data_IF_483302507220
#
_entry.id   IF_483302507220
#
_cell.length_a   1.000
_cell.length_b   1.000
_cell.length_c   1.000
_cell.angle_alpha   90.00
_cell.angle_beta   90.00
_cell.angle_gamma   90.00
#
_symmetry.space_group_name_H-M   'P 1'
#
loop_
_entity.id
_entity.type
_entity.pdbx_description
1 polymer ?
#
# COMPACT_ATOMS: atom_id res chain seq x y z
N UNK A 1 -41.74 3.21 11.31
CA UNK A 1 -40.61 1.63 10.51
C UNK A 1 -40.20 2.32 9.46
N UNK A 2 -38.97 2.59 9.30
CA UNK A 2 -37.67 3.10 8.49
C UNK A 2 -37.24 2.06 7.90
N UNK A 3 -36.61 1.93 6.42
CA UNK A 3 -35.53 1.36 5.82
C UNK A 3 -34.02 2.28 5.79
N UNK A 4 -33.19 1.28 6.32
CA UNK A 4 -31.97 1.88 6.25
C UNK A 4 -30.53 1.02 5.37
N UNK A 5 -30.25 1.51 4.39
CA UNK A 5 -29.42 1.17 3.19
C UNK A 5 -27.98 1.25 3.93
N UNK A 6 -27.16 0.63 4.19
CA UNK A 6 -26.17 0.70 4.99
C UNK A 6 -24.74 1.26 3.71
N UNK A 7 -23.81 2.11 4.59
CA UNK A 7 -22.97 2.91 3.37
C UNK A 7 -22.02 2.31 3.74
N UNK A 8 -21.23 2.20 2.16
CA UNK A 8 -19.85 1.49 1.78
C UNK A 8 -18.83 1.73 0.88
N UNK A 9 -17.74 2.01 1.51
CA UNK A 9 -16.38 2.57 0.67
C UNK A 9 -16.33 1.91 -0.83
N UNK A 10 -16.17 2.53 -1.29
CA UNK A 10 -15.64 1.98 -3.31
C UNK A 10 -14.24 2.40 -3.63
N UNK A 11 -13.12 1.09 -3.20
CA UNK A 11 -12.16 0.84 -2.95
C UNK A 11 -11.07 0.81 -4.52
N UNK A 12 -11.60 0.11 -4.54
CA UNK A 12 -11.44 -0.63 -6.36
C UNK A 12 -12.18 -1.20 -7.51
N UNK A 13 -11.78 -0.38 -8.59
CA UNK A 13 -12.41 -1.21 -9.86
C UNK A 13 -12.55 -2.34 -9.69
N UNK A 14 -13.62 -3.02 -10.15
CA UNK A 14 -14.03 -4.59 -10.29
C UNK A 14 -14.50 -4.90 -8.62
N UNK A 15 -14.55 -4.25 -8.00
CA UNK A 15 -14.90 -4.87 -6.46
C UNK A 15 -16.37 -5.27 -6.86
N UNK A 16 -16.54 -6.23 -5.63
CA UNK A 16 -18.06 -6.05 -5.26
C UNK A 16 -18.38 -5.85 -4.46
N UNK A 17 -19.59 -4.81 -3.84
CA UNK A 17 -20.46 -4.21 -2.76
C UNK A 17 -21.38 -4.99 -2.51
N UNK A 18 -21.62 -5.44 -1.11
CA UNK A 18 -22.78 -5.58 -0.83
C UNK A 18 -23.90 -4.68 -0.25
N UNK A 19 -24.91 -4.53 -0.36
CA UNK A 19 -26.04 -3.50 0.37
C UNK A 19 -27.05 -4.36 0.69
N UNK A 20 -27.23 -4.05 1.54
CA UNK A 20 -28.39 -4.49 2.93
C UNK A 20 -29.48 -4.03 2.67
N UNK A 21 -30.67 -4.05 2.20
CA UNK A 21 -31.74 -3.55 2.53
C UNK A 21 -32.73 -3.76 3.76
N UNK A 22 -31.94 -2.60 5.33
CA UNK A 22 -32.62 -3.31 6.45
C UNK A 22 -33.44 -2.09 6.84
N UNK A 23 -34.83 -3.11 7.44
CA UNK A 23 -35.71 -2.84 7.77
C UNK A 23 -35.95 -2.47 9.16
N UNK A 24 -36.40 -1.63 9.86
CA UNK A 24 -36.05 -1.33 11.56
C UNK A 24 -37.42 -0.47 12.00
N UNK A 25 -38.12 -1.32 13.44
CA UNK A 25 -39.56 -1.14 13.57
C UNK A 25 -40.83 -2.10 12.30
N UNK A 26 -39.84 -3.22 12.12
CA UNK A 26 -41.71 -3.14 10.91
C UNK A 26 -42.44 -4.18 11.87
N UNK A 27 -43.57 -4.05 11.32
CA UNK A 27 -45.10 -4.60 12.13
C UNK A 27 -45.72 -5.14 10.90
N UNK A 28 -45.94 -6.63 11.02
CA UNK A 28 -46.97 -7.00 9.93
C UNK A 28 -46.73 -6.92 9.13
N UNK A 29 -45.57 -7.24 8.32
CA UNK A 29 -44.71 -7.04 7.47
C UNK A 29 -45.04 -8.94 6.64
N UNK A 30 -45.71 -8.85 5.74
CA UNK A 30 -45.86 -9.82 4.61
C UNK A 30 -45.06 -10.07 3.20
N UNK A 31 -45.02 -8.54 2.80
CA UNK A 31 -44.28 -8.81 1.29
C UNK A 31 -43.48 -7.11 1.43
N UNK A 32 -43.04 -6.75 0.07
CA UNK A 32 -42.09 -5.53 -0.45
C UNK A 32 -41.94 -5.61 -1.70
N UNK A 33 -42.03 -3.65 -1.85
CA UNK A 33 -41.62 -4.02 -3.45
C UNK A 33 -40.80 -2.44 -3.11
N UNK A 34 -39.82 -2.17 -3.80
CA UNK A 34 -38.65 -1.41 -3.48
C UNK A 34 -37.74 -0.92 -4.91
N UNK A 35 -37.61 0.39 -5.61
CA UNK A 35 -36.97 0.70 -6.54
C UNK A 35 -35.78 0.99 -5.70
N UNK A 36 -34.46 0.76 -6.01
CA UNK A 36 -33.23 0.88 -5.91
C UNK A 36 -32.47 1.71 -7.52
N UNK A 37 -32.21 2.94 -7.59
CA UNK A 37 -31.15 3.63 -8.53
C UNK A 37 -29.98 3.98 -7.97
N UNK A 38 -29.04 3.85 -8.70
CA UNK A 38 -28.10 4.30 -8.64
C UNK A 38 -27.18 4.47 -9.68
N UNK A 39 -25.92 4.88 -9.38
CA UNK A 39 -24.86 5.36 -10.69
C UNK A 39 -24.49 4.72 -11.47
N UNK A 40 -24.50 4.41 -12.66
CA UNK A 40 -24.18 3.16 -13.93
C UNK A 40 -23.19 3.49 -14.56
N UNK A 41 -22.78 5.25 -13.91
CA UNK A 41 -20.99 5.25 -14.32
C UNK A 41 -20.45 4.75 -13.16
N UNK A 42 -20.62 4.89 -11.80
CA UNK A 42 -19.75 4.26 -11.23
C UNK A 42 -19.93 2.71 -10.85
N UNK A 43 -21.38 2.18 -11.06
CA UNK A 43 -21.58 0.85 -10.45
C UNK A 43 -22.35 -0.03 -11.47
N UNK A 44 -22.12 -1.42 -11.87
CA UNK A 44 -22.81 -2.17 -12.43
C UNK A 44 -23.73 -3.30 -11.55
N UNK A 45 -24.68 -2.94 -11.81
CA UNK A 45 -25.75 -4.21 -11.01
C UNK A 45 -25.35 -5.51 -10.93
N UNK A 46 -25.41 -6.58 -10.02
CA UNK A 46 -24.11 -7.88 -10.22
C UNK A 46 -25.90 -8.93 -9.91
N UNK A 47 -26.26 -8.94 -9.02
CA UNK A 47 -27.46 -9.52 -8.42
C UNK A 47 -27.87 -8.74 -7.45
N UNK A 48 -28.94 -10.07 -6.54
CA UNK A 48 -29.68 -9.20 -5.51
C UNK A 48 -30.36 -10.66 -5.12
N UNK A 49 -31.03 -11.11 -3.92
CA UNK A 49 -31.56 -12.00 -3.38
C UNK A 49 -32.37 -11.32 -1.90
N UNK A 50 -33.52 -12.41 -2.05
CA UNK A 50 -34.00 -12.07 -0.52
C UNK A 50 -33.12 -12.36 0.65
N UNK A 51 -33.54 -11.46 1.99
CA UNK A 51 -32.82 -11.62 2.94
C UNK A 51 -33.47 -12.34 4.43
N UNK A 52 -32.91 -12.23 5.31
CA UNK A 52 -33.79 -12.84 6.44
C UNK A 52 -34.92 -12.33 7.41
N UNK A 53 -35.82 -10.97 6.53
CA UNK A 53 -36.45 -10.82 7.38
C UNK A 53 -38.27 -10.86 7.30
N UNK A 54 -38.63 -11.52 5.72
CA UNK A 54 -39.16 -12.24 5.23
C UNK A 54 -39.69 -14.05 6.20
N UNK A 55 -40.93 -14.53 6.47
CA UNK A 55 -40.97 -15.58 7.06
C UNK A 55 -39.99 -16.56 5.66
N UNK A 56 -39.74 -17.94 6.27
CA UNK A 56 -39.09 -19.10 5.40
C UNK A 56 -39.91 -19.11 4.34
N UNK A 57 -39.18 -19.40 3.34
CA UNK A 57 -40.23 -20.08 2.15
C UNK A 57 -41.12 -18.51 1.08
N UNK A 58 -40.40 -17.28 1.98
CA UNK A 58 -40.81 -16.30 1.08
C UNK A 58 -40.42 -16.18 -0.29
N UNK A 59 -41.13 -15.74 -1.35
CA UNK A 59 -40.94 -15.74 -3.09
C UNK A 59 -40.39 -14.55 -2.96
N UNK A 60 -39.13 -14.40 -4.06
CA UNK A 60 -38.41 -13.39 -4.49
C UNK A 60 -38.88 -13.48 -5.81
N UNK A 61 -39.08 -12.47 -6.18
CA UNK A 61 -39.28 -12.05 -7.26
C UNK A 61 -38.32 -11.88 -8.38
N UNK A 62 -37.60 -12.44 -9.56
CA UNK A 62 -36.39 -12.42 -10.20
C UNK A 62 -36.59 -10.81 -10.05
N UNK A 63 -35.42 -9.92 -9.88
CA UNK A 63 -35.26 -8.80 -10.02
C UNK A 63 -35.07 -7.71 -11.72
N UNK A 64 -36.40 -6.29 -11.32
CA UNK A 64 -36.15 -6.03 -12.91
C UNK A 64 -35.03 -5.05 -13.04
N UNK A 65 -33.61 -5.33 -13.71
CA UNK A 65 -32.78 -4.25 -13.91
C UNK A 65 -33.20 -3.20 -15.17
N UNK A 66 -33.36 -2.20 -14.55
CA UNK A 66 -33.24 -0.99 -16.19
C UNK A 66 -31.81 0.05 -16.22
N UNK A 67 -31.40 0.90 -17.16
CA UNK A 67 -30.30 1.25 -17.26
C UNK A 67 -29.83 2.03 -15.71
N UNK A 68 -30.32 2.60 -15.30
CA UNK A 68 -30.28 2.91 -13.72
C UNK A 68 -30.73 2.86 -12.23
N UNK A 69 -31.20 1.84 -12.60
CA UNK A 69 -31.94 1.40 -11.09
C UNK A 69 -32.63 0.04 -10.96
N UNK A 70 -32.85 -1.01 -10.19
CA UNK A 70 -33.19 -2.22 -10.01
C UNK A 70 -34.63 -2.03 -9.31
N UNK A 71 -35.56 -3.14 -9.58
CA UNK A 71 -37.02 -3.05 -8.90
C UNK A 71 -36.77 -4.12 -8.37
N UNK A 72 -36.64 -4.75 -6.77
CA UNK A 72 -37.02 -5.93 -5.72
C UNK A 72 -38.77 -5.87 -5.64
N UNK A 73 -38.88 -7.01 -5.63
CA UNK A 73 -40.08 -7.49 -5.00
C UNK A 73 -40.06 -8.72 -3.96
N UNK A 74 -40.58 -8.47 -3.26
CA UNK A 74 -40.96 -10.19 -2.46
C UNK A 74 -41.99 -10.49 -1.72
N UNK A 75 -42.85 -11.45 -1.63
CA UNK A 75 -44.04 -11.62 -0.55
C UNK A 75 -43.75 -13.09 -0.18
N UNK A 76 -44.66 -13.39 1.33
CA UNK A 76 -44.46 -14.84 2.06
C UNK A 76 -46.14 -14.97 1.78
N UNK A 77 -46.10 -15.93 1.99
CA UNK A 77 -47.32 -16.72 2.14
C UNK A 77 -47.63 -17.61 3.81
N UNK A 78 -46.15 -17.82 4.31
CA UNK A 78 -46.41 -18.35 5.74
C UNK A 78 -46.30 -17.67 7.14
N UNK A 79 -47.04 -15.93 6.69
CA UNK A 79 -46.82 -15.16 7.68
C UNK A 79 -46.82 -13.46 7.69
N UNK A 80 -46.43 -13.33 8.70
CA UNK A 80 -45.88 -11.31 8.91
C UNK A 80 -44.77 -12.12 9.89
N UNK A 81 -43.84 -11.13 9.52
CA UNK A 81 -42.83 -10.49 10.23
C UNK A 81 -42.98 -9.42 11.33
N UNK A 82 -41.99 -9.24 12.39
CA UNK A 82 -42.01 -7.44 13.19
C UNK A 82 -41.19 -7.68 13.34
N UNK A 83 -40.41 -6.15 13.75
CA UNK A 83 -39.12 -6.29 14.35
C UNK A 83 -38.38 -5.73 13.38
N UNK A 84 -36.74 -5.92 13.42
CA UNK A 84 -35.95 -5.36 12.88
C UNK A 84 -35.69 -6.55 11.88
N UNK A 85 -34.60 -6.33 10.53
CA UNK A 85 -33.69 -7.10 10.14
C UNK A 85 -33.49 -6.65 8.46
N UNK A 86 -33.23 -7.67 8.11
CA UNK A 86 -32.97 -7.53 5.96
C UNK A 86 -33.86 -8.18 5.15
N UNK A 87 -34.63 -7.09 4.64
CA UNK A 87 -35.44 -7.42 3.27
C UNK A 87 -34.73 -7.71 2.27
N UNK A 88 -33.64 -7.69 1.71
CA UNK A 88 -32.69 -8.14 0.53
C UNK A 88 -31.28 -7.28 0.61
N UNK A 89 -30.24 -7.96 0.35
CA UNK A 89 -29.23 -7.80 -0.02
C UNK A 89 -28.84 -7.98 -1.69
N UNK A 90 -28.66 -6.60 -2.29
CA UNK A 90 -27.71 -6.36 -3.50
C UNK A 90 -26.53 -6.11 -3.79
N UNK A 91 -26.00 -6.52 -4.69
CA UNK A 91 -24.49 -7.08 -4.97
C UNK A 91 -24.37 -5.90 -6.16
N UNK A 92 -23.58 -5.16 -6.40
CA UNK A 92 -22.53 -4.29 -7.17
C UNK A 92 -20.99 -4.47 -7.40
N UNK A 93 -20.56 -4.20 -9.00
CA UNK A 93 -19.81 -4.44 -9.39
C UNK A 93 -19.05 -2.85 -9.60
N UNK A 94 -18.01 -2.24 -9.02
CA UNK A 94 -17.42 -1.06 -8.83
C UNK A 94 -16.65 -1.42 -10.35
N UNK A 95 -17.51 -0.22 -11.13
CA UNK A 95 -16.58 0.35 -12.56
C UNK A 95 -15.97 1.74 -12.20
N UNK A 96 -15.63 2.19 -11.70
CA UNK A 96 -15.33 3.57 -11.20
C UNK A 96 -15.38 4.12 -9.85
N UNK A 97 -14.53 4.67 -9.52
CA UNK A 97 -14.30 4.55 -8.43
C UNK A 97 -14.47 6.29 -7.97
N UNK A 98 -15.44 6.98 -7.95
CA UNK A 98 -16.37 8.13 -7.07
C UNK A 98 -17.38 8.18 -6.59
N UNK A 99 -17.51 9.04 -5.42
CA UNK A 99 -18.65 9.11 -4.43
C UNK A 99 -20.24 8.58 -5.54
N UNK A 100 -20.79 8.18 -4.99
CA UNK A 100 -22.66 7.36 -5.55
C UNK A 100 -23.36 7.67 -4.30
N UNK A 101 -24.77 8.17 -4.72
CA UNK A 101 -25.46 7.66 -4.24
C UNK A 101 -26.89 6.56 -4.35
N UNK A 102 -27.02 5.48 -3.16
CA UNK A 102 -28.15 4.00 -4.05
C UNK A 102 -29.49 5.23 -3.32
N UNK A 103 -30.21 5.61 -4.20
CA UNK A 103 -32.06 5.86 -3.71
C UNK A 103 -32.86 4.98 -3.96
N UNK A 104 -33.30 5.21 -2.80
CA UNK A 104 -34.76 4.11 -2.47
C UNK A 104 -35.74 4.92 -2.94
N UNK A 105 -36.88 4.80 -3.58
CA UNK A 105 -38.15 4.82 -4.26
C UNK A 105 -39.04 3.86 -4.31
N UNK A 106 -40.17 3.94 -4.62
CA UNK A 106 -41.53 3.37 -4.94
C UNK A 106 -41.74 2.40 -3.85
N UNK A 107 -41.07 2.82 -2.81
CA UNK A 107 -41.28 1.69 -1.21
C UNK A 107 -41.94 1.31 -1.13
N UNK A 108 -43.13 0.30 -0.95
CA UNK A 108 -44.30 -0.31 -0.54
C UNK A 108 -43.89 -1.66 0.57
N UNK A 109 -44.74 -1.79 1.33
CA UNK A 109 -44.95 -2.87 2.15
C UNK A 109 -46.77 -3.17 2.09
N UNK A 110 -46.56 -4.85 2.47
CA UNK A 110 -47.80 -5.12 2.40
C UNK A 110 -47.80 -6.13 3.64
N UNK A 111 -49.04 -6.55 4.19
CA UNK A 111 -49.53 -6.97 5.29
C UNK A 111 -49.73 -8.41 4.92
N UNK A 112 -50.58 -9.83 5.49
CA UNK A 112 -51.00 -11.16 5.06
C UNK A 112 -52.30 -10.30 4.32
N UNK A 113 -52.96 -9.34 4.54
CA UNK A 113 -54.21 -9.07 3.81
C UNK A 113 -53.83 -8.55 2.14
N UNK A 114 -53.05 -8.16 2.07
CA UNK A 114 -52.35 -7.42 1.36
C UNK A 114 -53.08 -5.40 1.27
N UNK A 115 -52.89 -5.23 2.38
CA UNK A 115 -53.29 -3.41 3.08
C UNK A 115 -51.64 -3.40 2.68
N UNK A 116 -51.40 -2.16 2.23
CA UNK A 116 -50.08 -1.46 2.06
C UNK A 116 -49.68 -0.48 2.57
N UNK A 117 -48.40 -0.20 2.84
CA UNK A 117 -47.88 0.99 3.78
C UNK A 117 -46.32 1.44 3.01
N UNK A 118 -46.40 2.80 3.54
CA UNK A 118 -45.05 3.24 2.95
C UNK A 118 -44.27 3.31 4.41
N UNK A 119 -42.98 3.13 4.43
CA UNK A 119 -42.32 3.54 5.14
C UNK A 119 -41.64 4.84 5.39
N UNK A 120 -40.57 5.31 6.04
CA UNK A 120 -40.16 6.21 6.18
C UNK A 120 -38.48 5.79 5.19
N UNK A 121 -38.01 6.11 4.71
CA UNK A 121 -36.72 6.12 3.60
C UNK A 121 -35.84 6.56 3.91
N UNK A 122 -34.33 6.06 4.19
CA UNK A 122 -33.27 6.88 4.40
C UNK A 122 -32.13 6.18 2.78
N UNK A 123 -31.58 7.13 2.24
CA UNK A 123 -30.49 6.93 1.16
C UNK A 123 -29.36 6.40 1.89
N UNK A 124 -28.50 5.26 1.29
CA UNK A 124 -27.40 4.84 1.37
C UNK A 124 -26.45 5.97 0.62
N UNK A 125 -25.75 6.10 0.91
CA UNK A 125 -24.45 6.43 0.67
C UNK A 125 -23.35 5.96 -0.04
N UNK A 126 -22.72 5.68 -1.12
CA UNK A 126 -20.91 5.58 -1.22
C UNK A 126 -20.52 6.50 -1.48
N UNK A 127 -19.04 6.23 -0.15
CA UNK A 127 -18.06 6.89 -0.14
C UNK A 127 -16.84 6.90 -1.32
N UNK A 128 -16.48 7.49 -1.30
CA UNK A 128 -14.92 7.78 -2.05
C UNK A 128 -14.36 7.39 -0.52
N UNK A 129 -13.00 6.84 -0.57
CA UNK A 129 -12.28 6.38 0.33
C UNK A 129 -11.56 7.81 0.37
N UNK A 130 -11.80 8.32 1.51
CA UNK A 130 -10.68 10.06 2.17
C UNK A 130 -9.61 9.96 1.31
N UNK A 131 -9.14 10.39 0.20
CA UNK A 131 -7.86 10.45 -0.40
C UNK A 131 -6.90 10.94 0.80
N UNK A 132 -6.21 10.14 1.83
CA UNK A 132 -5.14 10.57 2.47
C UNK A 132 -3.73 11.26 1.95
N UNK A 133 -4.03 12.33 2.86
CA UNK A 133 -3.24 13.12 2.50
C UNK A 133 -1.72 12.53 2.69
N UNK A 134 -1.08 12.22 1.33
CA UNK A 134 0.42 11.72 1.55
C UNK A 134 0.85 10.20 0.98
N UNK A 135 -0.60 10.05 0.73
CA UNK A 135 -1.09 8.50 0.05
C UNK A 135 -0.58 8.89 -1.53
N UNK A 136 0.03 8.46 -1.87
CA UNK A 136 1.14 8.81 -3.32
C UNK A 136 0.58 7.79 -4.30
N UNK A 137 0.75 6.61 -4.03
CA UNK A 137 0.56 5.49 -4.80
C UNK A 137 -1.14 5.09 -4.72
N UNK A 138 -1.94 5.93 -3.83
CA UNK A 138 -3.04 5.11 -3.98
C UNK A 138 -3.49 4.18 -2.77
N UNK A 139 -2.90 3.23 -2.23
CA UNK A 139 -3.10 2.01 -2.11
C UNK A 139 -3.87 2.15 -0.33
N UNK A 140 -4.42 3.13 -0.15
CA UNK A 140 -5.31 3.59 0.63
C UNK A 140 -4.59 3.58 2.55
N UNK A 141 -2.68 3.52 2.05
CA UNK A 141 -1.89 3.83 3.29
C UNK A 141 -0.70 4.64 3.33
N UNK A 142 -0.77 5.79 3.90
CA UNK A 142 0.52 6.31 3.88
C UNK A 142 1.85 5.75 4.31
N UNK A 143 3.33 5.45 3.70
CA UNK A 143 3.70 4.44 4.13
C UNK A 143 5.36 4.87 3.00
N UNK A 144 6.46 4.36 3.80
CA UNK A 144 7.94 4.33 2.86
C UNK A 144 7.91 4.40 1.33
N UNK A 145 6.72 3.74 0.74
CA UNK A 145 6.58 3.73 -0.60
C UNK A 145 5.91 5.15 -1.29
N UNK A 146 5.01 5.96 -0.62
CA UNK A 146 5.08 6.88 -1.07
C UNK A 146 6.08 7.59 -0.84
N UNK A 147 6.69 7.89 -0.50
CA UNK A 147 8.05 8.81 0.22
C UNK A 147 9.19 8.66 -1.23
N UNK A 148 9.12 7.30 -1.30
CA UNK A 148 10.03 7.05 -2.71
C UNK A 148 9.22 7.17 -3.62
N UNK A 149 8.57 6.97 -3.86
CA UNK A 149 7.33 7.48 -5.46
C UNK A 149 8.00 8.74 -5.53
N UNK A 150 7.83 9.75 -4.31
CA UNK A 150 8.07 10.98 -4.54
C UNK A 150 9.52 11.63 -5.29
N UNK A 151 10.07 10.98 -4.42
CA UNK A 151 11.27 10.88 -4.40
C UNK A 151 11.99 10.34 -5.91
N UNK A 152 11.59 9.90 -6.59
CA UNK A 152 11.87 9.32 -7.93
C UNK A 152 11.22 10.32 -8.33
N UNK A 153 9.90 11.22 -8.46
CA UNK A 153 9.47 11.82 -9.42
C UNK A 153 10.07 13.61 -9.18
N UNK A 154 11.00 13.76 -8.47
CA UNK A 154 11.60 15.55 -7.93
C UNK A 154 12.08 15.85 -9.27
N UNK A 155 11.49 17.09 -9.50
CA UNK A 155 11.35 17.91 -10.75
C UNK A 155 11.06 17.72 -11.99
N UNK A 156 9.45 17.03 -11.75
CA UNK A 156 8.34 16.91 -12.39
C UNK A 156 7.72 17.82 -12.26
N UNK A 157 6.72 17.95 -13.58
CA UNK A 157 5.94 19.59 -13.47
C UNK A 157 4.51 18.70 -13.89
N UNK A 158 3.69 19.53 -14.00
CA UNK A 158 1.95 19.29 -14.54
C UNK A 158 1.28 18.28 -12.96
N UNK A 159 -0.21 17.84 -13.63
CA UNK A 159 -0.22 17.17 -12.45
C UNK A 159 0.41 16.04 -12.34
N UNK A 160 0.94 15.75 -11.19
CA UNK A 160 1.22 14.49 -10.49
C UNK A 160 0.91 14.12 -8.94
N UNK A 161 0.71 12.67 -9.05
CA UNK A 161 0.14 12.46 -7.32
C UNK A 161 0.94 12.75 -6.62
N UNK A 162 2.41 12.77 -7.28
CA UNK A 162 3.57 13.18 -6.10
C UNK A 162 3.80 14.89 -5.87
N UNK A 163 2.92 15.40 -6.41
CA UNK A 163 2.87 17.20 -6.06
C UNK A 163 1.32 17.07 -4.96
N UNK A 164 2.56 16.87 -3.74
CA UNK A 164 1.19 16.45 -2.41
C UNK A 164 0.61 17.76 -2.53
N UNK A 165 1.14 18.79 -2.67
CA UNK A 165 1.16 20.41 -1.96
C UNK A 165 0.13 21.20 -2.88
N UNK A 166 0.27 20.65 -4.35
CA UNK A 166 -1.07 21.12 -5.69
C UNK A 166 0.39 22.17 -6.54
N UNK A 167 0.98 22.65 -6.34
CA UNK A 167 2.03 24.35 -6.71
C UNK A 167 2.60 23.69 -7.88
N UNK A 168 2.16 22.77 -8.81
CA UNK A 168 2.68 22.02 -10.21
C UNK A 168 3.65 21.52 -10.21
N UNK A 169 4.68 21.60 -8.95
CA UNK A 169 5.84 20.68 -9.46
C UNK A 169 6.32 20.30 -7.71
N UNK A 170 6.47 18.62 -8.36
CA UNK A 170 7.04 17.62 -7.24
C UNK A 170 8.62 18.10 -6.60
N UNK A 171 8.32 18.39 -5.72
CA UNK A 171 9.50 18.96 -5.24
C UNK A 171 9.89 18.48 -3.55
N UNK A 172 11.14 19.10 -2.64
CA UNK A 172 10.95 18.99 -1.43
C UNK A 172 9.94 19.16 -0.57
N UNK A 173 9.18 20.47 -0.80
CA UNK A 173 8.18 20.43 0.17
C UNK A 173 7.21 19.32 -0.03
N UNK A 174 6.64 18.36 -1.35
CA UNK A 174 6.13 17.48 -1.30
C UNK A 174 6.27 16.35 -0.45
N UNK A 175 7.78 15.70 -0.71
CA UNK A 175 8.40 14.82 -0.14
C UNK A 175 8.38 15.08 1.19
N UNK A 176 8.55 16.17 1.93
CA UNK A 176 8.66 16.43 3.35
C UNK A 176 6.93 16.30 3.62
N UNK A 177 6.14 16.51 2.94
CA UNK A 177 4.84 16.62 3.61
C UNK A 177 3.89 15.29 3.64
N UNK A 178 4.66 14.13 2.82
CA UNK A 178 4.43 12.83 3.02
C UNK A 178 5.42 12.27 4.05
N UNK A 179 6.41 12.93 4.15
CA UNK A 179 7.33 12.14 5.41
C UNK A 179 6.26 12.30 6.66
N UNK A 180 5.99 13.54 6.66
CA UNK A 180 5.15 14.31 8.27
C UNK A 180 3.34 13.31 8.34
N UNK A 181 3.51 12.91 6.69
CA UNK A 181 1.99 12.26 7.34
C UNK A 181 2.25 10.87 7.78
N UNK A 182 3.64 10.56 7.30
CA UNK A 182 4.12 8.94 7.80
C UNK A 182 3.89 8.78 9.70
N UNK A 183 2.89 7.52 9.93
CA UNK A 183 2.76 7.52 11.27
C UNK A 183 0.94 7.78 11.56
N UNK A 184 0.34 9.03 11.10
CA UNK A 184 -0.69 8.95 11.64
C UNK A 184 -1.77 8.05 11.51
N UNK A 185 -1.52 6.92 10.56
CA UNK A 185 -2.46 6.00 10.59
C UNK A 185 -2.59 5.00 11.66
N UNK A 186 -3.40 4.95 12.59
CA UNK A 186 -3.18 4.02 13.44
C UNK A 186 -2.70 2.43 14.17
N UNK A 187 -1.96 2.18 12.66
CA UNK A 187 -0.75 1.20 12.48
C UNK A 187 0.75 1.89 12.65
N UNK A 188 1.54 1.40 13.50
CA UNK A 188 2.43 2.09 14.03
C UNK A 188 3.20 1.77 12.64
N UNK A 189 4.43 2.64 12.55
CA UNK A 189 5.09 3.16 11.20
C UNK A 189 5.83 1.80 10.56
N UNK A 190 4.97 0.82 9.81
CA UNK A 190 6.02 -0.29 9.36
C UNK A 190 6.85 0.08 8.23
N UNK A 191 8.12 0.51 8.67
CA UNK A 191 9.27 0.59 7.71
C UNK A 191 9.02 -0.93 6.67
N UNK A 192 8.60 -1.14 5.25
CA UNK A 192 8.56 -1.37 4.51
C UNK A 192 9.76 -1.85 4.36
N UNK A 193 10.79 -3.17 4.96
CA UNK A 193 12.09 -3.51 4.47
C UNK A 193 12.63 -3.29 3.24
N UNK A 194 11.62 -3.99 2.25
CA UNK A 194 12.01 -3.09 0.74
C UNK A 194 12.25 -1.93 0.21
N UNK A 195 11.83 -0.80 0.77
CA UNK A 195 11.71 0.18 0.53
C UNK A 195 13.09 1.14 0.75
N UNK A 196 13.57 0.52 2.17
CA UNK A 196 14.68 0.86 2.86
C UNK A 196 16.03 0.59 1.87
N UNK A 197 15.33 -0.81 0.97
CA UNK A 197 16.53 -1.27 0.12
C UNK A 197 17.13 -0.43 -0.92
N UNK A 198 16.20 0.50 -1.27
CA UNK A 198 16.76 1.61 -2.28
C UNK A 198 17.09 2.93 -1.71
N UNK A 199 16.55 3.09 -0.38
CA UNK A 199 17.06 4.53 -0.19
C UNK A 199 18.29 4.47 0.87
N UNK A 200 18.47 5.60 0.78
CA UNK A 200 20.53 5.96 1.14
C UNK A 200 20.58 6.91 2.15
N UNK A 201 21.30 6.80 3.30
CA UNK A 201 21.58 7.57 3.76
C UNK A 201 22.21 9.21 3.36
N UNK A 202 22.48 9.17 2.41
CA UNK A 202 23.22 10.27 1.48
C UNK A 202 21.72 11.34 0.59
N UNK A 203 20.80 10.19 0.33
CA UNK A 203 19.83 10.90 -0.49
C UNK A 203 19.30 11.39 1.07
N UNK A 204 18.53 11.21 1.66
CA UNK A 204 18.00 11.42 2.81
C UNK A 204 18.48 12.77 3.62
N UNK A 205 20.12 12.41 3.60
CA UNK A 205 20.69 13.66 4.22
C UNK A 205 20.37 14.83 3.00
N UNK A 206 20.42 15.04 1.61
CA UNK A 206 20.28 15.77 0.54
C UNK A 206 19.03 16.41 1.24
N UNK A 207 18.22 15.67 1.20
CA UNK A 207 16.39 16.05 1.12
C UNK A 207 16.73 17.14 2.29
N UNK A 208 17.02 16.55 3.49
CA UNK A 208 17.16 17.31 4.66
C UNK A 208 17.72 18.86 4.25
N UNK A 209 18.50 18.89 3.85
CA UNK A 209 19.53 19.73 3.59
C UNK A 209 18.99 20.86 2.66
N UNK A 210 18.04 20.48 1.48
CA UNK A 210 17.12 21.26 0.78
C UNK A 210 15.94 21.38 1.56
N UNK A 211 15.43 20.39 2.30
CA UNK A 211 13.81 21.16 3.23
C UNK A 211 14.93 22.17 3.85
N UNK A 212 15.84 22.22 4.68
CA UNK A 212 16.26 23.43 5.16
C UNK A 212 16.57 24.76 4.96
N UNK A 213 16.34 24.33 3.31
CA UNK A 213 16.90 25.91 2.52
C UNK A 213 15.07 26.48 2.46
N UNK A 214 14.63 25.75 2.19
CA UNK A 214 13.11 26.20 2.22
C UNK A 214 12.18 26.80 3.00
N UNK A 215 12.66 26.65 4.28
CA UNK A 215 12.64 27.20 5.76
C UNK A 215 11.02 27.11 5.77
N UNK A 216 10.20 25.68 5.71
CA UNK A 216 9.01 24.91 5.94
C UNK A 216 8.85 25.42 7.40
N UNK A 217 7.72 26.00 7.82
CA UNK A 217 7.21 26.42 8.87
C UNK A 217 5.53 25.80 9.72
N UNK A 218 5.18 24.70 8.54
CA UNK A 218 3.70 24.08 8.95
C UNK A 218 4.12 22.79 9.38
N UNK A 219 3.14 23.04 10.29
CA UNK A 219 3.36 21.54 11.59
C UNK A 219 3.80 20.14 10.50
N UNK A 220 2.72 19.49 9.72
CA UNK A 220 3.40 18.91 8.85
C UNK A 220 4.48 18.37 8.43
N UNK A 221 4.96 19.51 7.73
CA UNK A 221 6.49 19.92 7.22
C UNK A 221 7.70 19.80 8.83
N UNK A 222 7.43 20.52 9.67
CA UNK A 222 8.05 19.98 11.18
C UNK A 222 8.25 18.40 10.84
N UNK A 223 7.21 17.78 10.78
CA UNK A 223 6.87 16.74 11.49
C UNK A 223 7.93 15.53 10.05
N UNK A 224 7.61 16.08 8.99
CA UNK A 224 8.54 15.32 7.81
C UNK A 224 9.48 15.36 7.91
N UNK A 225 10.48 16.35 7.89
CA UNK A 225 11.87 17.15 9.14
C UNK A 225 11.77 15.91 9.97
N UNK A 226 11.25 16.07 11.25
CA UNK A 226 11.99 14.86 12.41
C UNK A 226 11.97 13.82 11.96
N UNK A 227 11.13 12.85 11.09
CA UNK A 227 10.49 11.88 10.36
C UNK A 227 12.42 11.53 9.26
N UNK A 228 12.19 12.17 8.67
CA UNK A 228 13.75 12.29 7.88
C UNK A 228 14.78 12.14 8.83
N UNK A 229 14.75 12.95 9.78
CA UNK A 229 16.12 13.11 10.54
C UNK A 229 16.10 11.50 11.65
N UNK A 230 15.21 11.06 11.56
CA UNK A 230 14.93 9.34 12.13
C UNK A 230 15.51 8.37 11.60
N UNK A 231 14.81 8.79 10.31
CA UNK A 231 15.37 7.70 9.11
C UNK A 231 16.55 7.74 8.83
N UNK A 232 17.61 8.97 9.05
CA UNK A 232 19.10 9.21 8.50
C UNK A 232 19.51 8.25 9.91
N UNK A 233 19.27 8.39 11.27
CA UNK A 233 19.67 7.58 11.88
C UNK A 233 19.67 5.86 11.76
N UNK A 234 18.48 5.41 11.18
CA UNK A 234 18.28 4.28 10.92
C UNK A 234 18.96 3.73 10.10
N UNK A 235 19.44 5.04 8.92
CA UNK A 235 20.32 4.08 7.88
C UNK A 235 21.19 4.70 7.70
N UNK A 236 21.85 5.21 8.51
CA UNK A 236 24.02 5.38 9.06
C UNK A 236 23.69 4.23 10.01
N UNK A 237 25.20 3.40 9.51
CA UNK A 237 25.65 2.07 10.28
C UNK A 237 25.77 2.84 11.65
N UNK A 238 25.91 2.27 12.78
CA UNK A 238 27.06 2.72 14.20
C UNK A 238 28.64 2.23 13.85
N UNK A 239 28.52 0.95 13.61
CA UNK A 239 29.76 0.65 12.90
C UNK A 239 29.86 0.26 11.76
N UNK A 240 31.30 0.23 11.23
CA UNK A 240 32.21 -0.17 10.04
C UNK A 240 31.88 -1.76 10.17
N UNK A 241 31.42 -2.37 9.36
CA UNK A 241 31.23 -3.95 9.82
C UNK A 241 31.48 -5.03 8.19
N UNK A 242 32.01 -5.62 7.75
CA UNK A 242 32.11 -6.87 6.97
C UNK A 242 31.11 -8.04 7.02
N UNK A 243 30.21 -8.32 6.45
CA UNK A 243 29.40 -8.93 6.48
C UNK A 243 29.66 -10.24 5.78
N UNK A 244 29.15 -11.77 6.12
CA UNK A 244 29.42 -12.59 5.23
C UNK A 244 28.66 -12.47 3.88
N UNK A 245 29.72 -13.42 2.97
CA UNK A 245 29.01 -13.38 1.55
C UNK A 245 28.17 -13.93 1.20
N UNK A 246 27.14 -13.64 0.28
CA UNK A 246 25.96 -14.30 -0.05
C UNK A 246 26.00 -14.59 -1.79
N UNK A 247 25.42 -16.01 -1.99
CA UNK A 247 25.76 -17.59 -1.66
C UNK A 247 26.89 -17.42 -0.92
N UNK A 248 27.10 -18.53 0.05
CA UNK A 248 27.81 -19.39 0.26
C UNK A 248 27.70 -20.99 0.73
N UNK A 249 28.42 -21.85 0.70
CA UNK A 249 29.00 -21.95 -0.68
C UNK A 249 28.67 -21.05 -2.07
N UNK A 250 29.07 -20.85 -3.07
CA UNK A 250 28.60 -20.34 -4.14
C UNK A 250 28.83 -20.92 -5.47
N UNK A 251 28.24 -20.51 -6.81
CA UNK A 251 28.39 -21.05 -8.22
C UNK A 251 27.78 -19.89 -9.12
N UNK A 252 28.61 -19.35 -9.65
CA UNK A 252 30.18 -19.07 -9.63
C UNK A 252 30.11 -17.33 -8.62
N UNK A 253 29.43 -16.91 -8.57
CA UNK A 253 29.34 -15.84 -8.30
C UNK A 253 28.51 -15.35 -6.70
N UNK A 254 29.06 -14.30 -5.64
CA UNK A 254 28.60 -14.30 -4.66
C UNK A 254 28.54 -12.24 -4.70
N UNK A 255 27.78 -12.15 -3.87
CA UNK A 255 27.67 -10.92 -3.22
C UNK A 255 28.22 -11.13 -2.07
N UNK A 256 29.21 -9.51 -1.83
CA UNK A 256 29.85 -9.66 -0.51
C UNK A 256 29.33 -8.61 0.22
N UNK A 257 28.37 -7.95 1.24
CA UNK A 257 27.97 -7.51 2.12
C UNK A 257 28.32 -6.79 2.97
N UNK A 258 28.58 -5.17 3.11
CA UNK A 258 29.15 -4.52 3.86
C UNK A 258 28.77 -3.31 4.96
N UNK A 259 28.57 -2.14 5.83
CA UNK A 259 28.70 -1.77 6.62
C UNK A 259 29.72 -0.65 6.54
N UNK A 260 29.31 0.58 6.16
CA UNK A 260 30.22 1.92 6.68
C UNK A 260 29.83 3.31 7.44
N UNK A 261 30.31 3.16 8.65
CA UNK A 261 29.86 3.89 9.73
C UNK A 261 30.03 5.46 9.29
N UNK A 262 31.11 5.54 8.13
CA UNK A 262 31.76 6.73 7.68
C UNK A 262 31.80 6.87 5.84
N UNK A 263 31.98 7.45 5.47
CA UNK A 263 32.39 7.30 4.11
C UNK A 263 34.02 7.24 4.24
N UNK A 264 34.50 6.38 3.33
CA UNK A 264 35.65 5.79 3.30
C UNK A 264 36.12 5.71 1.23
N UNK A 265 37.34 5.69 1.23
CA UNK A 265 37.72 4.84 0.31
C UNK A 265 37.47 2.98 0.31
N UNK A 266 36.60 2.25 -0.68
CA UNK A 266 36.64 0.60 0.15
C UNK A 266 37.61 0.16 -1.52
N UNK A 267 38.46 -1.03 -0.30
CA UNK A 267 38.44 -1.40 -1.26
C UNK A 267 38.92 -3.44 -0.91
N UNK A 268 38.39 -4.83 -1.77
CA UNK A 268 38.47 -5.76 -1.53
C UNK A 268 39.46 -6.43 -1.71
N UNK A 269 40.01 -6.98 -1.35
CA UNK A 269 41.05 -8.14 -1.92
C UNK A 269 40.62 -9.41 -1.26
N UNK A 270 40.79 -10.75 -2.51
CA UNK A 270 40.43 -11.76 -2.54
C UNK A 270 41.48 -12.77 -2.73
N UNK A 271 42.21 -13.42 -1.57
CA UNK A 271 43.35 -14.11 -1.44
C UNK A 271 42.79 -15.73 -1.52
N UNK A 272 43.55 -16.76 -2.30
CA UNK A 272 43.67 -18.24 -1.60
C UNK A 272 44.42 -18.64 -0.56
N UNK A 273 44.40 -19.98 -0.35
CA UNK A 273 44.40 -20.63 0.70
C UNK A 273 45.73 -20.34 0.82
N UNK A 274 46.68 -20.34 -0.08
CA UNK A 274 47.71 -20.05 0.21
C UNK A 274 48.62 -18.62 0.31
N UNK A 275 47.52 -17.99 0.27
CA UNK A 275 47.80 -16.31 1.06
C UNK A 275 48.38 -15.08 -0.68
N UNK A 276 47.87 -16.28 -1.72
CA UNK A 276 48.06 -15.72 -2.85
C UNK A 276 47.02 -14.40 -3.12
N UNK A 277 47.34 -13.63 -3.74
CA UNK A 277 45.93 -12.39 -4.26
C UNK A 277 45.94 -12.86 -5.36
N UNK A 278 44.37 -12.87 -5.08
CA UNK A 278 43.43 -13.49 -6.68
C UNK A 278 42.80 -12.65 -7.59
N UNK A 279 42.69 -11.86 -6.84
CA UNK A 279 41.47 -10.64 -7.53
C UNK A 279 41.41 -9.81 -6.65
N UNK A 280 41.78 -8.10 -6.92
CA UNK A 280 41.12 -6.94 -6.66
C UNK A 280 40.15 -6.11 -6.35
N UNK A 281 39.31 -5.87 -6.25
CA UNK A 281 38.04 -5.20 -6.28
C UNK A 281 38.12 -3.76 -5.83
N UNK A 282 38.21 -2.76 -6.59
CA UNK A 282 38.06 -1.35 -6.07
C UNK A 282 37.12 -0.91 -6.39
N UNK A 283 36.51 -0.22 -5.12
CA UNK A 283 34.54 0.11 -5.13
C UNK A 283 34.99 1.65 -5.20
N UNK A 284 36.33 2.42 -4.89
CA UNK A 284 36.29 3.59 -4.63
C UNK A 284 35.68 4.05 -3.36
N UNK A 285 35.31 5.92 -3.55
CA UNK A 285 35.26 6.69 -2.69
C UNK A 285 33.32 5.83 -1.98
N UNK A 286 32.85 5.17 -0.94
CA UNK A 286 31.49 5.19 -0.20
C UNK A 286 31.05 6.29 0.43
N UNK A 287 30.30 6.22 0.37
CA UNK A 287 29.34 7.26 1.70
C UNK A 287 29.18 6.47 2.84
N UNK A 288 28.84 6.91 3.72
CA UNK A 288 28.40 6.25 5.13
C UNK A 288 27.02 5.34 4.59
N UNK A 289 26.77 4.20 4.76
CA UNK A 289 25.28 3.53 5.00
C UNK A 289 25.81 1.70 4.97
N UNK A 290 24.43 0.86 4.31
CA UNK A 290 24.30 -0.54 4.17
C UNK A 290 24.34 -0.57 2.93
N UNK A 291 25.50 -1.57 2.97
CA UNK A 291 25.75 -1.83 0.97
C UNK A 291 25.41 -3.60 1.55
N UNK A 292 24.03 -4.11 1.59
CA UNK A 292 23.29 -5.39 1.92
C UNK A 292 23.07 -5.84 0.41
N UNK A 293 22.36 -5.67 -0.12
CA UNK A 293 21.39 -5.68 -1.89
C UNK A 293 22.64 -6.39 -2.86
N UNK A 294 22.34 -6.88 -3.68
CA UNK A 294 22.59 -7.00 -4.52
C UNK A 294 23.31 -5.92 -5.44
N UNK A 295 22.19 -4.46 -5.51
CA UNK A 295 22.86 -3.72 -6.45
C UNK A 295 23.61 -2.81 -5.53
N UNK A 296 24.16 -3.10 -4.55
CA UNK A 296 25.34 -1.84 -3.60
C UNK A 296 26.38 -2.62 -2.73
N UNK A 297 26.13 -4.63 -2.70
CA UNK A 297 27.34 -4.97 -2.08
C UNK A 297 28.10 -5.42 -3.18
N UNK A 298 29.77 -5.59 -2.46
CA UNK A 298 31.06 -5.65 -3.67
C UNK A 298 30.50 -7.16 -4.29
N UNK A 299 30.65 -7.13 -5.43
CA UNK A 299 30.27 -8.52 -6.42
C UNK A 299 31.91 -9.40 -6.96
N UNK A 300 31.72 -10.50 -6.70
CA UNK A 300 32.54 -11.50 -7.60
C UNK A 300 32.16 -12.25 -8.07
N UNK A 301 32.68 -12.90 -9.01
CA UNK A 301 32.06 -13.92 -10.35
C UNK A 301 32.84 -15.08 -10.28
N UNK A 302 33.84 -14.92 -9.22
CA UNK A 302 34.76 -16.02 -8.89
C UNK A 302 35.91 -16.56 -10.00
N UNK A 303 36.45 -15.32 -10.41
CA UNK A 303 37.78 -15.12 -11.48
C UNK A 303 38.78 -14.38 -10.57
N UNK A 304 39.93 -14.57 -11.39
CA UNK A 304 40.91 -13.67 -10.84
C UNK A 304 41.39 -12.59 -11.68
N UNK A 305 42.52 -11.58 -11.31
CA UNK A 305 42.49 -10.52 -12.22
C UNK A 305 42.73 -10.29 -13.85
N UNK A 306 43.33 -11.60 -14.42
CA UNK A 306 43.13 -11.72 -15.83
C UNK A 306 41.59 -12.25 -16.09
N UNK A 307 40.60 -12.49 -15.51
CA UNK A 307 39.60 -13.09 -16.15
C UNK A 307 39.33 -14.86 -15.91
N UNK A 308 40.12 -15.42 -15.40
CA UNK A 308 40.09 -16.81 -15.70
C UNK A 308 39.53 -16.79 -14.48
N UNK A 309 38.40 -18.17 -14.44
CA UNK A 309 37.51 -18.83 -13.66
C UNK A 309 38.58 -19.51 -12.19
N UNK A 310 38.19 -19.33 -11.23
CA UNK A 310 39.29 -20.22 -10.13
C UNK A 310 38.75 -21.44 -9.65
N UNK A 311 39.55 -21.91 -8.79
CA UNK A 311 39.04 -23.49 -8.63
C UNK A 311 38.14 -23.24 -7.61
N UNK A 312 37.59 -24.67 -7.40
CA UNK A 312 36.38 -25.04 -6.23
C UNK A 312 37.35 -24.85 -5.37
N UNK A 313 37.23 -24.49 -4.28
CA UNK A 313 37.83 -24.36 -2.94
C UNK A 313 37.61 -22.88 -1.92
N UNK A 314 38.14 -23.16 -0.67
CA UNK A 314 38.45 -21.96 0.32
C UNK A 314 38.59 -20.89 -0.20
N UNK A 315 38.27 -19.58 0.24
CA UNK A 315 39.08 -18.63 -0.29
C UNK A 315 39.02 -17.70 1.18
N UNK A 316 39.87 -16.57 0.77
CA UNK A 316 39.89 -15.18 2.23
C UNK A 316 39.52 -13.66 1.33
N UNK A 317 39.29 -12.96 2.03
CA UNK A 317 38.63 -11.76 1.30
C UNK A 317 38.53 -10.89 2.59
N UNK A 318 39.53 -9.56 2.14
CA UNK A 318 40.07 -8.94 3.32
C UNK A 318 39.54 -7.36 2.97
N UNK A 319 38.09 -6.66 3.82
CA UNK A 319 37.92 -5.31 3.06
C UNK A 319 38.68 -4.55 3.84
N UNK A 320 39.29 -3.41 3.05
CA UNK A 320 39.70 -2.56 3.65
C UNK A 320 39.05 -0.83 3.63
N UNK A 321 38.45 -0.46 4.47
CA UNK A 321 37.51 0.57 4.16
C UNK A 321 38.29 2.06 5.17
N UNK A 322 39.06 2.99 4.86
CA UNK A 322 40.06 3.61 5.73
C UNK A 322 40.51 2.84 6.44
N UNK A 323 40.37 3.01 7.88
CA UNK A 323 41.57 2.60 9.16
C UNK A 323 40.91 1.56 8.95
N UNK A 324 39.69 1.14 8.33
CA UNK A 324 39.09 -0.52 9.08
C UNK A 324 39.58 -1.53 8.01
N UNK A 325 39.86 -2.47 8.72
CA UNK A 325 40.22 -4.08 8.23
C UNK A 325 39.75 -4.88 8.58
N UNK A 326 38.75 -6.23 7.87
CA UNK A 326 38.63 -6.97 8.41
C UNK A 326 38.14 -8.08 7.17
N UNK A 327 38.73 -9.63 7.34
CA UNK A 327 38.59 -10.47 6.43
C UNK A 327 38.02 -11.94 7.22
N UNK A 328 37.56 -12.28 6.22
CA UNK A 328 36.71 -13.43 6.06
C UNK A 328 36.40 -14.60 5.17
N UNK A 329 35.90 -15.46 5.63
CA UNK A 329 36.25 -16.81 4.62
C UNK A 329 35.27 -17.11 3.41
N UNK A 330 35.43 -17.65 2.58
CA UNK A 330 33.91 -18.08 1.27
C UNK A 330 34.52 -19.14 0.82
N UNK A 331 33.33 -19.96 0.46
CA UNK A 331 33.35 -21.49 -0.48
C UNK A 331 32.73 -21.17 -1.75
N UNK A 332 34.17 -21.62 -2.80
CA UNK A 332 33.33 -21.73 -4.29
C UNK A 332 33.33 -23.20 -4.52
N UNK A 333 32.12 -23.74 -5.14
CA UNK A 333 31.50 -24.96 -5.31
C UNK A 333 30.86 -25.07 -6.89
N UNK A 334 32.11 -25.19 -8.28
CA UNK A 334 31.69 -25.16 -9.35
C UNK A 334 30.71 -26.67 -9.97
#
# INVERSE_FOLDING_TARGET
>A
MSLLPASVQSINIGQQLEFSLKIANGKNVAGYQATVQFDDTALRYVESSNSDYLPDGAFFVPPILEENFVKLNAASLAGESNGDGTLATLTFEVIAVKASILRLSDVLLSNSTGETFAPQIENAEITEPTKLTGDVNGDGTVNIADLVLVASNLGQTGSNAADVNTDGVVNIADLVLVAGALGTSASAPSLHLQALETLTATEVKQWLSAAQRLNLRGIYSQRGILFLQQLLVVLTPKETVLLPNFPNPFNPETWIPYHLAKGADVTLHIYAMNGALVRTLTLGHQAAGKYQNRSRAAYWDGKNDVGEPVASGAYFYTLKAGEFTATRKMLIRK
#
